data_IF_760994236263
#
_entry.id   IF_760994236263
#
_cell.length_a   1.000
_cell.length_b   1.000
_cell.length_c   1.000
_cell.angle_alpha   90.00
_cell.angle_beta   90.00
_cell.angle_gamma   90.00
#
_symmetry.space_group_name_H-M   'P 1'
#
loop_
_entity.id
_entity.type
_entity.pdbx_description
1 polymer ?
#
# COMPACT_ATOMS: atom_id res chain seq x y z
N UNK A 1 -8.13 8.75 4.01
CA UNK A 1 -7.57 7.55 3.05
C UNK A 1 -7.31 8.95 1.83
N UNK A 2 -5.78 8.27 1.31
CA UNK A 2 -5.09 8.60 0.56
C UNK A 2 -4.63 7.79 -0.89
N UNK A 3 -4.64 8.42 -1.69
CA UNK A 3 -4.17 7.69 -3.34
C UNK A 3 -2.72 6.49 -2.43
N UNK A 4 -3.07 5.60 -3.16
CA UNK A 4 -1.67 4.69 -2.95
C UNK A 4 -0.06 5.26 -3.72
N UNK A 5 -0.48 5.57 -5.28
CA UNK A 5 -0.36 6.22 -6.19
C UNK A 5 0.56 7.67 -5.02
N UNK A 6 -0.38 8.52 -4.95
CA UNK A 6 -0.15 10.01 -4.41
C UNK A 6 0.76 9.75 -3.69
N UNK A 7 0.77 8.61 -2.66
CA UNK A 7 2.18 8.31 -1.18
C UNK A 7 3.01 7.87 -2.03
N UNK A 8 3.41 6.91 -2.97
CA UNK A 8 4.36 6.57 -3.19
C UNK A 8 5.26 7.33 -4.12
N UNK A 9 4.68 7.48 -5.36
CA UNK A 9 5.26 8.07 -6.46
C UNK A 9 6.02 9.05 -6.27
N UNK A 10 7.44 8.68 -6.91
CA UNK A 10 8.20 10.00 -6.70
C UNK A 10 8.74 10.24 -8.73
N UNK A 11 8.25 11.74 -8.46
CA UNK A 11 7.87 12.43 -9.99
C UNK A 11 9.31 12.51 -10.77
N UNK A 12 10.20 12.35 -9.90
CA UNK A 12 11.88 12.52 -10.39
C UNK A 12 12.88 11.64 -9.86
N UNK A 13 12.34 10.17 -9.37
CA UNK A 13 13.37 8.80 -9.25
C UNK A 13 12.24 8.05 -9.36
N UNK A 14 11.86 6.95 -10.44
CA UNK A 14 11.98 5.74 -9.93
C UNK A 14 11.95 4.77 -8.96
N UNK A 15 13.48 4.77 -8.45
CA UNK A 15 14.35 4.57 -7.57
C UNK A 15 13.28 4.55 -6.21
N UNK A 16 13.21 6.22 -5.73
CA UNK A 16 12.47 6.01 -4.55
C UNK A 16 11.40 5.86 -4.87
N UNK A 17 10.60 5.55 -5.97
CA UNK A 17 9.36 5.13 -6.00
C UNK A 17 9.09 3.77 -5.10
N UNK A 18 10.08 2.94 -6.17
CA UNK A 18 10.46 1.46 -5.85
C UNK A 18 10.77 1.39 -4.26
N UNK A 19 11.05 2.17 -3.69
CA UNK A 19 11.67 2.22 -2.46
C UNK A 19 10.23 2.73 -1.14
N UNK A 20 9.57 4.00 -1.94
CA UNK A 20 8.71 3.91 -1.17
C UNK A 20 7.56 2.81 -1.25
N UNK A 21 7.18 2.19 -2.18
CA UNK A 21 6.53 1.16 -2.21
C UNK A 21 6.75 -0.09 -1.27
N UNK A 22 8.19 -0.59 -1.21
CA UNK A 22 8.71 -0.93 -0.52
C UNK A 22 8.20 -0.62 1.17
N UNK A 23 8.61 0.47 1.39
CA UNK A 23 8.20 0.75 2.79
C UNK A 23 6.79 1.26 3.21
N UNK A 24 6.00 1.29 1.93
CA UNK A 24 4.55 1.32 2.49
C UNK A 24 4.01 -0.18 2.38
N UNK A 25 4.53 -1.61 1.76
CA UNK A 25 4.50 -2.67 2.10
C UNK A 25 4.70 -3.17 3.83
N UNK A 26 5.92 -2.42 4.14
CA UNK A 26 6.18 -3.21 5.40
C UNK A 26 5.24 -2.38 6.64
N UNK A 27 4.35 -1.09 6.67
CA UNK A 27 3.05 -0.52 6.95
C UNK A 27 1.96 -1.25 7.25
N UNK A 28 1.84 -2.00 5.68
CA UNK A 28 0.53 -2.74 5.92
C UNK A 28 0.64 -4.20 6.29
N UNK A 29 2.37 -4.82 6.14
CA UNK A 29 2.66 -5.85 7.14
C UNK A 29 2.37 -5.90 8.22
N UNK A 30 2.53 -4.77 9.02
CA UNK A 30 2.73 -4.50 10.38
C UNK A 30 1.65 -4.32 11.35
N UNK A 31 0.62 -4.14 10.31
CA UNK A 31 -0.80 -3.53 10.47
C UNK A 31 -0.88 -2.27 10.79
N UNK A 32 -0.41 -1.31 10.57
CA UNK A 32 -0.71 -0.03 10.72
C UNK A 32 -1.16 0.71 9.47
N UNK A 33 -1.32 0.10 8.94
CA UNK A 33 -2.57 0.57 7.26
C UNK A 33 -2.92 -0.32 6.59
N UNK A 34 -3.87 -0.80 5.81
CA UNK A 34 -4.67 -1.07 5.02
C UNK A 34 -4.97 -0.42 3.52
N UNK A 35 -4.90 -1.40 2.52
CA UNK A 35 -4.78 -1.20 1.25
C UNK A 35 -6.32 -1.41 0.93
N UNK A 36 -6.90 -0.61 0.09
CA UNK A 36 -8.38 -1.13 -0.80
C UNK A 36 -8.72 -0.63 -1.63
N UNK A 37 -9.21 -0.92 -2.54
CA UNK A 37 -9.58 -0.47 -3.79
C UNK A 37 -10.92 0.44 -3.78
N UNK A 38 -10.98 2.39 -3.96
CA UNK A 38 -11.92 2.71 -3.96
C UNK A 38 -13.40 1.99 -5.25
N UNK A 39 -13.88 3.66 -5.13
CA UNK A 39 -15.46 3.22 -6.00
C UNK A 39 -14.75 2.93 -7.50
N UNK A 40 -13.93 3.70 -8.00
CA UNK A 40 -13.17 3.50 -9.25
C UNK A 40 -12.27 2.61 -9.26
N UNK A 41 -11.94 1.62 -8.26
CA UNK A 41 -11.22 0.70 -7.97
C UNK A 41 -10.02 1.02 -8.40
N UNK A 42 -9.08 1.83 -7.12
CA UNK A 42 -8.20 2.55 -7.78
C UNK A 42 -7.64 1.88 -5.99
N UNK A 43 -6.04 1.90 -5.99
CA UNK A 43 -5.77 1.92 -4.77
C UNK A 43 -5.46 2.71 -4.06
N UNK A 44 -6.63 2.73 -2.88
CA UNK A 44 -6.30 3.85 -1.46
C UNK A 44 -5.58 3.10 0.19
N UNK A 45 -5.00 4.08 0.15
CA UNK A 45 -4.25 3.94 1.66
C UNK A 45 -5.10 4.33 3.14
N UNK A 46 -4.88 3.49 3.94
CA UNK A 46 -6.02 4.12 5.13
C UNK A 46 -5.43 3.98 6.06
N UNK A 47 -5.19 4.30 7.63
CA UNK A 47 -4.96 3.98 8.81
C UNK A 47 -5.75 3.15 9.28
N UNK A 48 -4.64 1.69 10.17
CA UNK A 48 -5.89 0.52 11.10
C UNK A 48 -5.93 1.17 12.11
N UNK A 49 -7.37 0.96 12.30
CA UNK A 49 -7.89 1.92 13.88
C UNK A 49 -7.31 0.52 15.09
N UNK A 50 -6.68 -0.06 14.58
CA UNK A 50 -5.76 -1.02 15.90
C UNK A 50 -5.00 -0.84 16.16
N UNK A 51 -4.66 0.02 16.90
CA UNK A 51 -3.30 0.42 17.46
C UNK A 51 -3.12 -0.78 18.34
N UNK A 52 -2.21 -1.83 17.68
CA UNK A 52 -1.67 -3.23 18.44
C UNK A 52 -2.03 -3.44 19.08
N UNK A 53 -3.02 -4.97 18.87
CA UNK A 53 -2.34 -6.01 19.46
C UNK A 53 -3.02 -7.14 18.66
N UNK A 54 -1.89 -8.16 18.56
CA UNK A 54 -1.61 -9.78 19.07
C UNK A 54 -2.52 -10.61 17.86
N UNK A 55 -2.20 -10.99 17.31
CA UNK A 55 -2.79 -12.24 17.23
C UNK A 55 -4.55 -12.65 16.93
N UNK A 56 -4.47 -12.23 15.76
CA UNK A 56 -5.29 -13.01 14.70
C UNK A 56 -4.93 -13.39 13.52
N UNK A 57 -4.37 -14.56 13.52
CA UNK A 57 -3.90 -15.40 13.08
C UNK A 57 -4.88 -16.56 12.55
N UNK A 58 -6.61 -15.46 12.63
CA UNK A 58 -7.01 -15.72 11.92
C UNK A 58 -6.96 -15.71 10.52
N UNK A 59 -6.71 -16.87 9.59
CA UNK A 59 -7.22 -16.74 8.05
C UNK A 59 -8.07 -15.93 7.55
N UNK A 60 -8.58 -15.11 8.16
CA UNK A 60 -9.42 -14.06 7.24
C UNK A 60 -8.43 -13.05 6.28
N UNK A 61 -9.30 -13.10 5.12
CA UNK A 61 -8.77 -12.79 4.00
C UNK A 61 -7.49 -12.05 3.59
N UNK A 62 -6.48 -12.52 3.75
CA UNK A 62 -5.33 -12.02 3.43
C UNK A 62 -5.16 -11.07 1.46
N UNK A 63 -5.48 -10.13 1.88
CA UNK A 63 -5.82 -9.35 1.47
C UNK A 63 -4.66 -8.77 0.49
N UNK A 64 -4.25 -9.36 -0.01
CA UNK A 64 -3.05 -9.62 -1.77
C UNK A 64 -3.37 -8.81 -2.69
N UNK A 65 -2.68 -7.57 -2.94
CA UNK A 65 -2.81 -6.95 -4.03
C UNK A 65 -1.52 -6.85 -4.59
N UNK A 66 -1.47 -7.05 -5.72
CA UNK A 66 -0.35 -7.00 -6.82
C UNK A 66 -0.70 -6.14 -7.55
N UNK A 67 0.39 -5.14 -7.93
CA UNK A 67 0.41 -3.82 -8.35
C UNK A 67 1.55 -4.03 -9.27
N UNK A 68 1.57 -3.87 -10.90
CA UNK A 68 2.80 -3.90 -11.31
C UNK A 68 3.04 -2.28 -12.01
N UNK A 69 4.13 -1.79 -11.54
CA UNK A 69 4.48 -0.57 -12.42
C UNK A 69 6.01 -0.86 -12.76
N UNK A 70 6.08 -0.25 -14.47
CA UNK A 70 7.10 -0.54 -14.92
C UNK A 70 7.98 0.96 -15.22
N UNK A 71 9.36 1.07 -15.00
CA UNK A 71 9.95 2.24 -16.03
C UNK A 71 9.25 3.56 -17.06
N UNK A 72 7.87 2.40 -17.77
CA UNK A 72 7.18 3.25 -18.81
C UNK A 72 6.12 3.76 -18.10
N UNK A 73 5.50 3.09 -17.23
CA UNK A 73 4.26 3.64 -16.86
C UNK A 73 4.06 4.71 -15.65
N UNK A 74 5.70 4.82 -15.16
CA UNK A 74 5.99 5.92 -13.93
C UNK A 74 6.25 6.74 -14.87
N UNK A 75 6.64 7.40 -15.71
CA UNK A 75 6.95 8.35 -16.55
C UNK A 75 5.96 8.69 -17.36
#
# INVERSE_FOLDING_TARGET
PISFFDLVIDPNSFARTVENIFHVSFIIRDGFARLKLDDDKLPIIEPSKDEGRENNHSTGARNQVVISLSHQEWK
#
